data_IF_510373416839
#
_entry.id   IF_510373416839
#
_cell.length_a   1.000
_cell.length_b   1.000
_cell.length_c   1.000
_cell.angle_alpha   90.00
_cell.angle_beta   90.00
_cell.angle_gamma   90.00
#
_symmetry.space_group_name_H-M   'P 1'
#
loop_
_entity.id
_entity.type
_entity.pdbx_description
1 polymer ?
#
# COMPACT_ATOMS: atom_id res chain seq x y z
N UNK A 1 1.20 -12.01 3.43
CA UNK A 1 0.79 -10.42 3.14
C UNK A 1 1.20 -9.77 4.41
N UNK A 2 0.54 -9.96 5.63
CA UNK A 2 0.72 -9.03 6.44
C UNK A 2 1.89 -8.15 6.60
N UNK A 3 3.68 -8.94 6.73
CA UNK A 3 4.38 -8.42 6.94
C UNK A 3 4.86 -7.74 5.73
N UNK A 4 4.24 -7.88 4.48
CA UNK A 4 4.40 -6.96 3.15
C UNK A 4 3.32 -5.49 3.03
N UNK A 5 2.21 -6.16 3.69
CA UNK A 5 1.04 -4.64 3.45
C UNK A 5 0.96 -4.08 5.10
N UNK A 6 1.31 -4.37 5.84
CA UNK A 6 1.56 -3.46 7.00
C UNK A 6 3.16 -2.93 7.23
N UNK A 7 3.78 -3.91 7.36
CA UNK A 7 5.22 -3.19 7.16
C UNK A 7 6.36 -3.17 6.36
N UNK A 8 5.49 -2.90 5.33
CA UNK A 8 6.78 -3.01 3.84
C UNK A 8 7.53 -3.46 3.80
N UNK A 9 7.64 -4.96 4.13
CA UNK A 9 8.86 -5.75 4.43
C UNK A 9 9.58 -5.75 3.05
N UNK A 10 10.61 -5.62 2.49
CA UNK A 10 11.27 -6.17 1.05
C UNK A 10 11.03 -7.54 0.77
N UNK A 11 11.56 -8.27 1.59
CA UNK A 11 11.78 -9.70 2.23
C UNK A 11 10.61 -10.32 1.99
N UNK A 12 9.56 -9.84 2.32
CA UNK A 12 8.23 -10.66 2.28
C UNK A 12 8.16 -10.29 0.99
N UNK A 13 8.18 -8.82 0.61
CA UNK A 13 7.64 -8.79 -1.05
C UNK A 13 8.62 -9.96 -1.92
N UNK A 14 9.44 -9.98 -1.57
CA UNK A 14 10.45 -10.85 -2.50
C UNK A 14 10.16 -12.61 -2.46
N UNK A 15 9.77 -12.85 -1.05
CA UNK A 15 9.74 -14.03 -0.80
C UNK A 15 8.43 -14.43 -1.50
N UNK A 16 7.52 -13.76 -1.47
CA UNK A 16 5.94 -13.68 -2.11
C UNK A 16 6.00 -13.85 -3.49
N UNK A 17 7.04 -12.93 -4.39
CA UNK A 17 7.28 -13.19 -5.74
C UNK A 17 7.85 -14.50 -6.32
N UNK A 18 9.05 -14.80 -5.18
CA UNK A 18 9.68 -16.25 -5.78
C UNK A 18 8.56 -17.53 -5.56
N UNK A 19 7.32 -17.36 -4.64
CA UNK A 19 6.51 -18.29 -4.05
C UNK A 19 5.39 -18.26 -5.29
N UNK A 20 5.18 -16.95 -5.95
CA UNK A 20 4.05 -16.48 -7.00
C UNK A 20 4.64 -17.16 -8.48
N UNK A 21 5.61 -17.18 -8.84
CA UNK A 21 6.55 -17.18 -10.32
C UNK A 21 8.07 -17.53 -10.20
N UNK A 22 8.24 -18.08 -9.35
CA UNK A 22 9.77 -18.63 -9.60
C UNK A 22 10.70 -18.03 -9.03
N UNK A 23 10.67 -16.58 -9.83
CA UNK A 23 11.71 -15.61 -9.44
C UNK A 23 11.07 -14.05 -9.44
N UNK A 24 11.87 -13.30 -8.95
CA UNK A 24 11.88 -11.72 -8.93
C UNK A 24 10.99 -11.28 -10.24
N UNK A 25 11.99 -11.42 -11.13
CA UNK A 25 11.55 -11.62 -12.94
C UNK A 25 10.58 -11.59 -13.24
N UNK A 26 9.97 -13.22 -13.06
CA UNK A 26 9.02 -13.68 -13.51
C UNK A 26 7.77 -12.91 -13.36
N UNK A 27 7.95 -12.60 -11.34
CA UNK A 27 6.77 -11.83 -10.76
C UNK A 27 6.65 -10.39 -11.38
N UNK A 28 7.57 -9.81 -11.30
CA UNK A 28 7.66 -8.11 -12.41
C UNK A 28 7.15 -8.23 -13.53
N UNK A 29 7.52 -9.54 -14.59
CA UNK A 29 6.75 -9.53 -15.92
C UNK A 29 5.37 -10.21 -14.79
N UNK A 30 4.79 -10.54 -14.62
CA UNK A 30 2.85 -10.66 -13.76
C UNK A 30 2.75 -9.41 -13.35
N UNK A 31 3.34 -8.83 -12.64
CA UNK A 31 2.95 -7.35 -12.23
C UNK A 31 2.56 -6.21 -13.47
N UNK A 32 3.43 -6.08 -14.30
CA UNK A 32 2.98 -5.36 -15.66
C UNK A 32 2.14 -5.68 -16.23
N UNK A 33 1.99 -7.09 -16.61
CA UNK A 33 0.39 -7.84 -17.52
C UNK A 33 -0.62 -7.51 -16.44
N UNK A 34 -0.97 -7.79 -15.51
CA UNK A 34 -1.66 -7.69 -14.78
C UNK A 34 -2.56 -6.25 -14.40
N UNK A 35 -1.55 -5.24 -14.35
CA UNK A 35 -1.61 -3.56 -14.34
C UNK A 35 -2.13 -3.10 -15.58
N UNK A 36 -1.54 -4.13 -17.02
CA UNK A 36 -2.12 -3.79 -18.10
C UNK A 36 -3.57 -4.08 -18.31
N UNK A 37 -3.63 -4.94 -17.83
CA UNK A 37 -5.17 -5.67 -17.86
C UNK A 37 -6.27 -5.07 -16.89
N UNK A 38 -5.66 -4.44 -16.11
CA UNK A 38 -6.41 -2.77 -15.37
C UNK A 38 -6.69 -1.51 -15.76
N UNK A 39 -5.79 -1.69 -17.11
CA UNK A 39 -5.64 -0.42 -17.92
C UNK A 39 -4.81 0.31 -17.57
N UNK A 40 -3.61 -0.09 -16.79
CA UNK A 40 -2.82 0.80 -15.93
C UNK A 40 -1.92 0.87 -17.12
N UNK A 41 -1.74 1.47 -18.17
CA UNK A 41 -0.26 1.54 -19.41
C UNK A 41 0.71 2.42 -19.37
N UNK A 42 0.55 3.65 -18.14
CA UNK A 42 1.49 4.51 -17.79
C UNK A 42 2.76 3.65 -16.62
N UNK A 43 2.75 2.70 -16.67
CA UNK A 43 3.65 1.67 -15.32
C UNK A 43 4.21 0.63 -15.97
N UNK A 44 5.68 1.01 -14.87
CA UNK A 44 6.53 -0.31 -15.61
C UNK A 44 7.28 -0.71 -13.86
N UNK A 45 6.62 -2.00 -13.47
CA UNK A 45 7.55 -2.80 -12.68
C UNK A 45 8.67 -3.61 -12.62
N UNK A 46 9.83 -3.21 -11.69
CA UNK A 46 10.97 -4.21 -12.08
C UNK A 46 11.47 -4.98 -10.82
N UNK A 47 10.60 -4.63 -9.85
CA UNK A 47 10.75 -5.16 -8.73
C UNK A 47 9.08 -4.85 -7.70
N UNK A 48 9.21 -5.90 -6.75
CA UNK A 48 8.08 -6.22 -5.96
C UNK A 48 7.89 -5.95 -4.60
N UNK A 49 9.06 -4.57 -4.37
CA UNK A 49 9.54 -3.53 -3.27
C UNK A 49 9.07 -2.74 -3.03
N UNK A 50 9.11 -2.15 -4.17
CA UNK A 50 9.30 -0.58 -4.41
C UNK A 50 10.36 0.23 -4.42
N UNK A 51 11.45 -0.82 -4.42
CA UNK A 51 12.87 0.03 -4.79
C UNK A 51 13.18 0.41 -5.76
N UNK A 52 13.98 1.95 -5.60
CA UNK A 52 14.52 2.64 -7.03
C UNK A 52 15.16 2.27 -7.89
N UNK A 53 14.12 2.20 -9.15
CA UNK A 53 15.16 1.67 -10.42
C UNK A 53 14.62 2.88 -11.09
N UNK A 54 15.25 2.78 -12.29
CA UNK A 54 14.79 3.87 -13.13
C UNK A 54 13.53 3.54 -14.20
N UNK A 55 13.56 2.32 -14.66
CA UNK A 55 12.45 1.61 -14.83
C UNK A 55 11.36 1.00 -13.94
N UNK A 56 11.09 1.64 -13.10
CA UNK A 56 9.75 1.66 -12.07
C UNK A 56 9.57 2.70 -11.90
N UNK A 57 8.49 2.97 -12.56
CA UNK A 57 7.45 4.04 -11.68
C UNK A 57 5.84 3.79 -12.16
N UNK A 58 5.10 4.61 -11.94
CA UNK A 58 3.66 4.73 -12.08
C UNK A 58 3.44 5.73 -12.35
N UNK A 59 1.80 6.33 -12.34
CA UNK A 59 1.04 7.25 -12.22
C UNK A 59 -0.01 7.37 -11.66
N UNK A 60 -0.46 8.46 -10.47
CA UNK A 60 -1.71 8.37 -9.51
C UNK A 60 -2.93 7.97 -10.33
N UNK A 61 -3.34 7.96 -11.61
CA UNK A 61 -4.26 7.25 -12.31
C UNK A 61 -3.99 5.56 -12.54
N UNK A 62 -3.01 5.42 -12.69
CA UNK A 62 -2.36 3.93 -12.63
C UNK A 62 -2.24 3.30 -11.55
N UNK A 63 -1.92 3.56 -10.61
CA UNK A 63 -2.17 3.43 -9.44
C UNK A 63 -3.62 3.50 -8.71
N UNK A 64 -4.55 4.38 -8.81
CA UNK A 64 -6.11 4.39 -8.79
C UNK A 64 -6.60 2.90 -9.40
N UNK A 65 -6.40 2.81 -10.44
CA UNK A 65 -7.00 1.45 -11.47
C UNK A 65 -6.35 0.39 -10.61
N UNK A 66 -5.19 0.31 -10.45
CA UNK A 66 -4.59 -0.60 -9.72
C UNK A 66 -5.50 -1.00 -8.45
N UNK A 67 -5.12 -0.02 -7.65
CA UNK A 67 -5.43 -0.05 -5.92
C UNK A 67 -7.85 -0.12 -5.92
N UNK A 68 -8.05 0.47 -6.96
CA UNK A 68 -9.32 -0.05 -7.25
C UNK A 68 -10.02 -1.41 -7.42
N UNK A 69 -9.18 -2.45 -8.33
CA UNK A 69 -9.14 -3.84 -8.38
C UNK A 69 -8.30 -4.16 -7.02
N UNK A 70 -7.35 -3.96 -7.05
CA UNK A 70 -7.25 -4.57 -5.44
C UNK A 70 -8.10 -4.62 -4.04
N UNK A 71 -9.05 -3.52 -3.69
CA UNK A 71 -9.65 -3.45 -2.97
C UNK A 71 -11.57 -4.30 -2.82
N UNK A 72 -11.11 -4.91 -4.51
CA UNK A 72 -12.56 -5.95 -4.94
C UNK A 72 -12.11 -7.03 -3.84
N UNK A 73 -10.90 -7.31 -3.31
CA UNK A 73 -10.72 -8.48 -2.66
C UNK A 73 -10.61 -8.07 -1.20
N UNK A 74 -11.49 -8.50 -0.49
CA UNK A 74 -12.26 -8.71 0.93
C UNK A 74 -10.85 -8.82 1.61
N UNK A 75 -9.72 -9.80 1.21
CA UNK A 75 -8.67 -10.37 2.00
C UNK A 75 -7.40 -9.19 1.99
N UNK A 76 -7.65 -8.47 0.80
CA UNK A 76 -6.61 -7.28 0.69
C UNK A 76 -6.83 -5.98 1.99
N UNK A 77 -8.51 -5.91 1.39
CA UNK A 77 -9.28 -4.58 2.40
C UNK A 77 -8.94 -5.00 4.46
N UNK A 78 -9.25 -6.46 4.37
CA UNK A 78 -8.58 -6.94 5.81
C UNK A 78 -7.85 -6.79 6.04
N UNK A 79 -6.69 -7.02 5.47
CA UNK A 79 -5.47 -6.42 6.01
C UNK A 79 -4.71 -5.17 5.75
N UNK A 80 -4.79 -4.22 4.84
CA UNK A 80 -4.87 -3.11 4.78
C UNK A 80 -5.68 -2.17 6.16
N UNK A 81 -6.66 -2.47 6.63
CA UNK A 81 -7.48 -2.32 7.35
C UNK A 81 -7.21 -2.58 9.01
N UNK A 82 -6.16 -3.52 9.07
CA UNK A 82 -5.78 -3.60 10.38
C UNK A 82 -4.75 -3.12 11.01
N UNK A 83 -4.86 -2.54 12.45
CA UNK A 83 -3.70 -1.39 12.63
C UNK A 83 -2.54 -2.15 13.22
N UNK A 84 -2.36 -3.49 14.07
CA UNK A 84 -1.72 -4.47 14.16
C UNK A 84 -2.37 -6.55 13.45
N UNK A 85 -0.96 -7.36 13.52
CA UNK A 85 -1.04 -8.52 13.39
C UNK A 85 -0.30 -9.27 13.81
N UNK A 86 -0.80 -10.15 14.73
CA UNK A 86 0.25 -10.98 15.53
C UNK A 86 0.33 -12.72 14.59
N UNK A 87 1.55 -13.11 14.57
CA UNK A 87 1.56 -13.90 14.08
C UNK A 87 2.38 -14.93 14.49
N UNK A 88 2.28 -16.51 14.67
CA UNK A 88 2.89 -17.19 15.37
C UNK A 88 3.65 -18.17 13.82
N UNK A 89 4.91 -18.40 13.94
CA UNK A 89 5.15 -19.74 12.65
C UNK A 89 6.75 -19.86 13.14
N UNK A 90 6.74 -20.96 12.38
CA UNK A 90 8.76 -21.67 13.01
C UNK A 90 9.31 -21.01 11.70
N UNK A 91 10.54 -20.84 12.27
CA UNK A 91 11.24 -20.27 11.44
C UNK A 91 12.70 -21.18 11.06
N UNK A 92 13.42 -20.53 9.43
CA UNK A 92 14.35 -21.54 9.37
C UNK A 92 14.81 -22.68 10.23
N UNK A 93 15.52 -22.44 11.20
CA UNK A 93 16.06 -23.02 12.02
C UNK A 93 15.35 -24.27 13.38
N UNK A 94 13.87 -23.98 12.78
CA UNK A 94 12.66 -25.10 13.48
C UNK A 94 12.28 -24.23 14.79
N UNK A 95 12.55 -23.09 15.36
CA UNK A 95 12.30 -22.49 16.27
C UNK A 95 10.88 -21.70 15.91
N UNK A 96 9.91 -21.74 17.17
CA UNK A 96 8.99 -21.22 17.26
C UNK A 96 8.86 -19.50 17.85
N UNK A 97 8.70 -18.73 16.90
CA UNK A 97 8.66 -16.91 17.05
C UNK A 97 7.26 -16.74 16.44
N UNK A 98 7.32 -15.17 17.62
CA UNK A 98 5.83 -15.04 17.45
C UNK A 98 6.47 -13.20 17.06
N UNK A 99 5.93 -12.65 16.35
CA UNK A 99 5.72 -11.61 15.91
C UNK A 99 4.48 -10.58 15.80
N UNK A 100 4.62 -9.40 16.17
CA UNK A 100 3.59 -8.70 15.79
C UNK A 100 3.97 -7.56 14.71
N UNK A 101 3.10 -7.78 13.49
CA UNK A 101 3.40 -6.62 12.66
C UNK A 101 2.39 -5.62 12.80
N UNK A 102 3.03 -4.08 12.40
CA UNK A 102 1.97 -3.13 12.58
C UNK A 102 2.05 -1.95 11.27
N UNK A 103 0.77 -1.75 11.48
CA UNK A 103 0.57 -0.66 10.32
C UNK A 103 1.41 0.31 10.32
N UNK A 104 1.71 0.97 8.65
CA UNK A 104 2.61 2.21 8.46
C UNK A 104 1.83 3.23 8.35
N UNK A 105 0.61 2.91 7.88
CA UNK A 105 -0.51 4.74 7.67
C UNK A 105 -0.67 5.23 9.12
N UNK A 106 -0.71 6.22 9.53
CA UNK A 106 -0.79 7.10 10.30
C UNK A 106 -2.04 7.39 11.01
N UNK A 107 -2.95 7.65 10.19
CA UNK A 107 -4.64 7.72 10.27
C UNK A 107 -5.09 6.09 11.17
N UNK A 108 -4.63 5.20 10.54
CA UNK A 108 -4.68 4.10 11.15
C UNK A 108 -4.27 3.37 12.28
N UNK A 109 -2.90 4.00 13.24
CA UNK A 109 -1.99 4.13 13.99
C UNK A 109 -2.29 5.29 15.05
N UNK A 110 -3.27 6.05 14.66
CA UNK A 110 -3.52 7.06 15.49
C UNK A 110 -3.12 8.76 15.41
N UNK A 111 -1.44 8.42 14.43
CA UNK A 111 -0.06 9.17 14.30
C UNK A 111 -0.77 10.36 13.92
N UNK A 112 -1.88 10.47 13.26
CA UNK A 112 -2.49 11.43 11.93
C UNK A 112 -4.33 11.65 12.09
N UNK A 113 -4.85 12.34 12.29
CA UNK A 113 -6.20 12.98 12.41
C UNK A 113 -6.79 13.07 11.55
N UNK A 114 -7.49 12.10 10.46
CA UNK A 114 -8.69 12.59 9.45
C UNK A 114 -9.43 13.69 9.27
N UNK A 115 -10.00 14.38 8.81
CA UNK A 115 -10.99 15.43 8.79
C UNK A 115 -12.12 14.97 9.19
N UNK A 116 -13.00 15.59 9.62
CA UNK A 116 -14.51 15.90 10.41
C UNK A 116 -15.32 15.04 9.18
N UNK A 117 -15.93 13.55 9.75
CA UNK A 117 -17.15 13.14 8.60
C UNK A 117 -16.05 12.63 7.72
N UNK A 118 -14.75 12.24 7.77
CA UNK A 118 -14.20 10.99 7.09
C UNK A 118 -13.51 9.77 8.02
N UNK A 119 -13.93 8.71 7.58
CA UNK A 119 -13.16 7.47 8.48
C UNK A 119 -12.31 6.89 7.41
N UNK A 120 -10.98 6.80 7.65
CA UNK A 120 -10.07 5.90 7.18
C UNK A 120 -9.89 4.52 7.31
N UNK A 121 -10.24 3.35 6.22
CA UNK A 121 -10.50 2.25 6.12
C UNK A 121 -9.60 1.25 5.97
N UNK A 122 -8.11 1.67 5.19
CA UNK A 122 -7.09 1.10 4.97
C UNK A 122 -6.11 2.60 4.10
N UNK A 123 -4.99 1.22 4.20
CA UNK A 123 -4.12 2.56 3.47
C UNK A 123 -2.56 1.65 3.98
N UNK A 124 -1.92 2.59 2.49
CA UNK A 124 -0.63 1.69 2.29
C UNK A 124 0.47 2.96 1.72
N UNK A 125 1.65 3.06 3.01
CA UNK A 125 2.43 3.65 2.75
C UNK A 125 3.63 3.46 1.99
N UNK A 126 4.71 4.33 0.99
CA UNK A 126 5.88 4.00 0.38
C UNK A 126 6.95 5.27 0.63
N UNK A 127 7.88 5.05 0.80
CA UNK A 127 9.10 6.13 1.23
C UNK A 127 10.27 5.58 0.66
N UNK A 128 11.15 6.18 -0.54
CA UNK A 128 12.23 6.89 -1.07
C UNK A 128 12.43 7.60 -0.73
N UNK A 129 13.98 7.61 -1.13
CA UNK A 129 14.89 8.66 -1.55
C UNK A 129 14.29 9.52 -2.51
N UNK A 130 14.01 8.85 -3.77
CA UNK A 130 13.89 9.13 -4.76
C UNK A 130 11.97 9.64 -5.08
N UNK A 131 11.21 8.67 -4.41
CA UNK A 131 10.02 8.66 -4.39
C UNK A 131 9.36 9.57 -3.76
N UNK A 132 10.17 10.21 -2.50
CA UNK A 132 9.62 10.98 -1.64
C UNK A 132 8.62 10.16 -0.72
N UNK A 133 7.62 10.90 -0.09
CA UNK A 133 6.63 10.30 0.57
C UNK A 133 5.42 9.83 0.21
N UNK A 134 4.84 8.71 0.33
CA UNK A 134 3.96 8.60 -0.97
C UNK A 134 3.17 7.60 0.07
N UNK A 135 1.25 7.92 -0.26
CA UNK A 135 0.40 7.42 0.66
C UNK A 135 -0.80 7.05 -0.43
N UNK A 136 -1.43 5.64 -0.85
CA UNK A 136 -2.46 5.68 -0.91
C UNK A 136 -3.88 4.92 -0.11
N UNK A 137 -4.98 5.61 0.19
CA UNK A 137 -5.28 6.09 1.17
C UNK A 137 -7.43 5.38 0.51
N UNK A 138 -8.14 4.28 1.54
CA UNK A 138 -9.42 3.75 1.66
C UNK A 138 -9.65 4.43 2.60
N UNK A 139 -10.63 5.39 2.25
CA UNK A 139 -11.87 6.16 3.20
C UNK A 139 -13.17 6.34 3.06
N UNK A 140 -13.95 6.46 3.86
CA UNK A 140 -15.38 6.79 3.59
C UNK A 140 -15.83 8.47 4.03
N UNK A 141 -16.60 8.61 3.41
CA UNK A 141 -17.38 9.91 3.65
C UNK A 141 -18.93 9.89 4.65
N UNK A 142 -19.18 11.03 4.96
CA UNK A 142 -20.14 10.83 5.74
C UNK A 142 -21.50 10.20 5.26
N UNK A 143 -21.56 9.84 3.67
CA UNK A 143 -22.90 9.23 3.37
C UNK A 143 -22.36 7.51 2.98
N UNK A 144 -21.35 7.26 3.56
CA UNK A 144 -20.61 5.92 3.45
C UNK A 144 -19.78 5.66 1.93
N UNK A 145 -19.96 6.88 1.10
CA UNK A 145 -19.20 6.67 0.04
C UNK A 145 -17.86 6.39 0.18
N UNK A 146 -17.22 5.02 -0.47
CA UNK A 146 -15.77 4.82 -0.85
C UNK A 146 -15.09 6.18 -1.34
N UNK A 147 -13.64 6.35 -0.86
CA UNK A 147 -13.43 7.04 -1.14
C UNK A 147 -11.79 6.67 -1.22
N UNK A 148 -10.77 6.71 -3.32
CA UNK A 148 -9.58 6.40 -3.03
C UNK A 148 -8.94 7.79 -3.10
N UNK A 149 -8.24 8.27 -2.74
CA UNK A 149 -6.80 9.10 -1.95
C UNK A 149 -5.70 8.90 -2.56
N UNK A 150 -4.98 9.50 -3.11
CA UNK A 150 -3.73 9.46 -3.70
C UNK A 150 -2.64 10.74 -3.63
N UNK A 151 -1.07 10.54 -2.60
CA UNK A 151 -0.53 11.58 -2.79
C UNK A 151 0.61 10.90 -3.02
N UNK A 152 1.26 11.24 -4.03
CA UNK A 152 2.82 10.70 -4.15
C UNK A 152 3.91 12.22 -4.20
N UNK A 153 5.06 11.96 -3.49
CA UNK A 153 6.13 12.56 -3.64
C UNK A 153 6.09 13.79 -3.05
N UNK A 154 5.91 13.67 -1.85
CA UNK A 154 5.54 14.42 -0.60
C UNK A 154 7.41 14.63 -0.37
N UNK A 155 7.24 15.78 0.16
CA UNK A 155 8.41 16.39 1.15
C UNK A 155 9.14 15.72 2.14
N UNK A 156 8.15 15.27 3.22
CA UNK A 156 8.30 15.15 4.15
C UNK A 156 6.94 14.36 4.66
N UNK A 157 6.80 13.48 5.88
CA UNK A 157 5.83 12.14 6.22
C UNK A 157 4.49 13.93 6.77
N UNK A 158 5.23 14.97 7.22
CA UNK A 158 3.88 16.26 7.49
C UNK A 158 3.43 16.96 6.84
N UNK A 159 3.94 16.76 5.23
CA UNK A 159 3.23 17.42 4.15
C UNK A 159 2.01 16.61 3.88
N UNK A 160 2.84 15.01 3.45
CA UNK A 160 2.21 14.35 3.11
C UNK A 160 0.61 14.07 3.64
N UNK A 161 0.84 13.87 4.64
CA UNK A 161 -0.51 14.29 5.57
C UNK A 161 -1.23 15.46 5.64
N UNK A 162 -0.73 16.72 5.22
CA UNK A 162 -1.42 17.43 5.70
C UNK A 162 -1.87 18.18 4.04
N UNK A 163 -1.32 17.60 2.89
CA UNK A 163 -2.00 17.34 1.38
C UNK A 163 -2.89 16.34 1.39
N UNK A 164 -3.06 15.19 2.28
CA UNK A 164 -4.23 14.27 2.42
C UNK A 164 -5.59 14.56 2.66
N UNK A 165 -5.32 15.22 3.87
CA UNK A 165 -6.54 15.93 4.89
C UNK A 165 -6.93 17.70 3.64
N UNK A 166 -6.15 17.45 3.00
CA UNK A 166 -6.71 18.77 2.18
C UNK A 166 -7.82 17.94 1.32
N UNK A 167 -7.06 16.82 0.44
CA UNK A 167 -8.03 16.19 -0.37
C UNK A 167 -9.33 15.17 0.15
N UNK A 168 -9.20 14.98 1.13
CA UNK A 168 -9.96 14.50 2.30
C UNK A 168 -11.10 15.43 2.20
N UNK A 169 -10.85 16.32 3.04
CA UNK A 169 -11.90 17.78 2.96
C UNK A 169 -12.78 18.24 2.34
N UNK A 170 -12.52 18.08 0.48
CA UNK A 170 -13.27 18.20 0.00
C UNK A 170 -14.09 17.05 -0.77
N UNK A 171 -14.03 15.89 -0.10
CA UNK A 171 -15.15 14.94 0.18
C UNK A 171 -15.91 14.51 1.55
N UNK A 172 -15.62 15.13 2.31
CA UNK A 172 -16.10 14.93 3.58
C UNK A 172 -17.86 15.31 3.31
N UNK A 173 -18.41 15.73 2.85
CA UNK A 173 -19.67 16.26 2.80
C UNK A 173 -20.92 15.35 2.12
#
# INVERSE_FOLDING_TARGET
MYGLLLESGNDAAIALAEYCSGSVEEFAKLMNSTAKSFGATNSSFVNPSGLPDENHYTTIYDMYLIFSNAISLESFVAIISSQTHDAAYTNAQGAAVSKTFKNTCGYLTGAYTAPENVTVTGGKTGTTGEAGHCLVLLSQNAKNERIISIVYKADGKKDLYSFMNEILSGFAN
#
